data_IF_151374639413
#
_entry.id   IF_151374639413
#
_cell.length_a   1.000
_cell.length_b   1.000
_cell.length_c   1.000
_cell.angle_alpha   90.00
_cell.angle_beta   90.00
_cell.angle_gamma   90.00
#
_symmetry.space_group_name_H-M   'P 1'
#
loop_
_entity.id
_entity.type
_entity.pdbx_description
1 polymer ?
#
# COMPACT_ATOMS: atom_id res chain seq x y z
N UNK A 1 31.93 -8.03 6.14
CA UNK A 1 31.75 -6.30 6.53
C UNK A 1 30.50 -5.78 5.85
N UNK A 2 29.51 -4.87 6.13
CA UNK A 2 28.16 -4.48 6.16
C UNK A 2 27.26 -5.52 6.03
N UNK A 3 26.30 -5.90 6.70
CA UNK A 3 25.10 -6.17 7.17
C UNK A 3 24.25 -4.70 7.16
N UNK A 4 23.85 -4.67 5.77
CA UNK A 4 22.77 -4.15 5.44
C UNK A 4 21.62 -4.14 5.63
N UNK A 5 21.00 -4.39 6.52
CA UNK A 5 19.45 -4.70 6.92
C UNK A 5 18.54 -3.37 6.25
N UNK A 6 18.38 -4.50 4.91
CA UNK A 6 17.70 -4.42 3.70
C UNK A 6 16.02 -4.21 4.58
N UNK A 7 15.45 -3.20 4.95
CA UNK A 7 13.89 -3.13 5.63
C UNK A 7 12.94 -3.01 4.42
N UNK A 8 13.02 -4.07 3.76
CA UNK A 8 12.01 -4.15 2.32
C UNK A 8 10.67 -3.40 2.87
N UNK A 9 10.02 -2.19 3.05
CA UNK A 9 9.01 -1.72 3.02
C UNK A 9 8.48 -1.69 1.36
N UNK A 10 7.54 -2.51 1.29
CA UNK A 10 6.98 -2.77 -0.02
C UNK A 10 5.75 -2.10 0.81
N UNK A 11 5.64 -0.60 0.06
CA UNK A 11 4.24 0.14 -0.40
C UNK A 11 3.72 -0.21 -1.81
N UNK A 12 2.48 -0.55 -1.48
CA UNK A 12 1.39 -0.99 -2.32
C UNK A 12 0.50 0.15 -3.08
N UNK A 13 0.66 0.83 -3.50
CA UNK A 13 -0.28 2.52 -3.77
C UNK A 13 -1.10 2.12 -4.83
N UNK A 14 -2.75 2.30 -4.32
CA UNK A 14 -3.88 1.85 -4.86
C UNK A 14 -4.85 3.38 -6.01
N UNK A 15 -4.39 4.57 -5.00
CA UNK A 15 -4.98 5.65 -5.54
C UNK A 15 -4.08 6.84 -6.39
N UNK A 16 -4.40 7.58 -7.31
CA UNK A 16 -3.45 8.33 -8.27
C UNK A 16 -3.21 9.66 -6.90
N UNK A 17 -3.95 10.03 -6.30
CA UNK A 17 -3.90 11.10 -5.14
C UNK A 17 -3.24 10.67 -4.24
N UNK A 18 -3.02 9.34 -3.85
CA UNK A 18 -1.79 8.94 -2.37
C UNK A 18 -0.77 8.78 -3.15
N UNK A 19 -0.62 8.28 -4.34
CA UNK A 19 0.74 8.01 -5.09
C UNK A 19 1.96 9.39 -4.78
N UNK A 20 1.09 10.15 -5.38
CA UNK A 20 2.13 11.52 -5.15
C UNK A 20 2.63 12.03 -3.93
N UNK A 21 2.30 12.15 -2.55
CA UNK A 21 1.94 12.15 -1.24
C UNK A 21 3.46 10.66 -0.92
N UNK A 22 3.16 9.51 -1.55
CA UNK A 22 4.22 9.00 -0.85
C UNK A 22 5.52 9.03 -2.29
N UNK A 23 5.47 9.90 -2.95
CA UNK A 23 6.57 9.47 -3.87
C UNK A 23 7.52 11.22 -3.39
N UNK A 24 6.66 11.91 -2.98
CA UNK A 24 7.10 12.92 -2.45
C UNK A 24 7.81 12.77 -0.97
N UNK A 25 7.28 12.28 0.05
CA UNK A 25 8.13 11.32 0.98
C UNK A 25 9.18 10.37 0.94
N UNK A 26 9.17 9.85 -0.17
CA UNK A 26 10.70 9.15 -0.78
C UNK A 26 11.54 10.18 -0.89
N UNK A 27 11.37 11.42 -1.95
CA UNK A 27 12.15 12.51 -2.69
C UNK A 27 12.84 13.07 -1.31
N UNK A 28 11.92 12.88 -0.06
CA UNK A 28 12.38 14.29 0.98
C UNK A 28 13.13 13.23 1.85
N UNK A 29 12.65 12.26 2.10
CA UNK A 29 12.94 11.31 3.29
C UNK A 29 14.03 10.49 3.04
N UNK A 30 14.58 10.41 1.63
CA UNK A 30 14.91 8.91 1.21
C UNK A 30 15.97 8.67 0.86
N UNK A 31 17.08 9.97 1.06
CA UNK A 31 18.59 10.20 0.91
C UNK A 31 19.13 10.49 1.79
N UNK A 32 18.50 10.48 3.10
CA UNK A 32 19.71 10.31 4.26
C UNK A 32 20.19 9.00 4.87
N UNK A 33 19.46 7.93 4.44
CA UNK A 33 20.00 6.95 5.30
C UNK A 33 19.83 5.65 4.09
N UNK A 34 21.35 4.89 4.14
CA UNK A 34 21.68 3.84 2.76
C UNK A 34 20.97 2.76 2.71
N UNK A 35 19.65 3.09 3.45
CA UNK A 35 18.34 2.17 2.86
C UNK A 35 17.77 1.93 1.43
N UNK A 36 17.73 1.00 0.92
CA UNK A 36 16.92 1.42 -0.53
C UNK A 36 15.33 0.89 -0.22
N UNK A 37 14.10 2.13 -0.50
CA UNK A 37 12.95 1.45 -0.41
C UNK A 37 12.32 1.21 -1.87
N UNK A 38 12.02 0.21 -1.49
CA UNK A 38 10.82 -0.33 -2.99
C UNK A 38 9.18 0.17 -3.06
N UNK A 39 9.33 0.89 -3.57
CA UNK A 39 7.97 1.58 -3.70
C UNK A 39 7.38 0.65 -5.47
N UNK A 40 6.33 0.29 -5.18
CA UNK A 40 5.66 -0.57 -6.31
C UNK A 40 4.17 -0.58 -6.36
N UNK A 41 4.40 0.41 -7.96
CA UNK A 41 2.63 0.70 -8.29
C UNK A 41 2.63 -0.47 -9.11
N UNK A 42 0.88 -0.73 -8.20
CA UNK A 42 0.50 -1.64 -8.69
C UNK A 42 -1.21 -0.80 -9.75
N UNK A 43 -0.76 -0.92 -11.09
CA UNK A 43 -1.67 -0.01 -11.90
C UNK A 43 -2.04 -0.58 -12.80
N UNK A 44 -3.70 -0.27 -13.45
CA UNK A 44 -3.85 -1.04 -14.48
C UNK A 44 -3.77 -0.56 -15.76
N UNK A 45 -3.34 -1.19 -16.79
CA UNK A 45 -2.69 -0.92 -18.14
C UNK A 45 -3.41 -0.48 -18.78
N UNK A 46 -4.73 -0.28 -18.72
CA UNK A 46 -5.63 0.37 -19.64
C UNK A 46 -6.12 1.73 -19.12
N UNK A 47 -5.51 2.51 -18.04
CA UNK A 47 -5.72 3.98 -17.28
C UNK A 47 -4.26 4.24 -17.40
N UNK A 48 -3.34 3.73 -18.14
CA UNK A 48 -1.85 4.44 -18.14
C UNK A 48 -1.98 4.84 -19.22
N UNK A 49 -1.27 6.28 -19.29
CA UNK A 49 -1.33 7.32 -20.37
C UNK A 49 -0.03 6.85 -20.84
N UNK A 50 0.16 6.95 -22.63
CA UNK A 50 1.16 7.08 -23.32
C UNK A 50 2.00 5.61 -23.10
N UNK A 51 0.70 4.55 -22.63
CA UNK A 51 1.35 3.13 -22.56
C UNK A 51 1.87 2.43 -23.17
N UNK A 52 1.35 2.51 -24.73
CA UNK A 52 2.53 2.49 -26.14
C UNK A 52 3.92 2.79 -26.10
N UNK A 53 4.26 3.38 -25.53
CA UNK A 53 5.88 3.76 -25.09
C UNK A 53 6.54 2.65 -24.25
N UNK A 54 5.71 1.96 -23.32
CA UNK A 54 5.89 0.84 -22.57
C UNK A 54 6.05 -0.22 -23.08
N UNK A 55 6.07 -0.66 -24.48
CA UNK A 55 5.65 -1.71 -25.03
C UNK A 55 6.95 -1.63 -25.43
N UNK A 56 7.47 -3.13 -25.00
CA UNK A 56 9.34 -3.68 -25.20
C UNK A 56 9.45 -5.00 -24.77
N UNK A 57 9.83 -6.09 -24.99
CA UNK A 57 10.25 -6.79 -24.46
C UNK A 57 12.03 -6.79 -23.91
N UNK A 58 12.19 -6.77 -23.00
CA UNK A 58 13.40 -6.65 -22.07
C UNK A 58 13.97 -5.53 -22.31
N UNK A 59 14.21 -4.27 -23.56
CA UNK A 59 14.85 -3.14 -23.95
C UNK A 59 14.09 -1.88 -22.74
N UNK A 60 15.04 -0.86 -22.72
CA UNK A 60 14.79 0.17 -22.34
C UNK A 60 13.90 1.03 -22.88
N UNK A 61 12.70 1.49 -22.30
CA UNK A 61 11.75 2.68 -22.65
C UNK A 61 11.82 3.89 -22.03
N UNK A 62 11.58 5.06 -23.00
CA UNK A 62 11.53 6.07 -22.44
C UNK A 62 9.89 6.46 -22.63
N UNK A 63 9.83 6.70 -21.20
CA UNK A 63 8.13 7.19 -20.63
C UNK A 63 7.76 8.51 -20.53
N UNK A 64 7.12 9.08 -21.18
CA UNK A 64 6.78 10.31 -21.02
C UNK A 64 5.71 10.51 -20.34
N UNK A 65 5.74 11.20 -19.18
CA UNK A 65 4.99 11.72 -18.13
C UNK A 65 3.76 12.77 -18.53
N UNK A 66 4.13 13.23 -19.44
CA UNK A 66 3.00 14.12 -19.95
C UNK A 66 1.50 13.48 -19.88
N UNK A 67 0.80 14.57 -19.34
CA UNK A 67 -0.41 13.84 -19.45
C UNK A 67 -1.46 14.90 -20.04
N UNK A 68 -2.74 13.99 -21.39
CA UNK A 68 -3.46 14.66 -21.62
C UNK A 68 -4.77 15.82 -20.57
N UNK A 69 -4.52 16.86 -20.50
CA UNK A 69 -5.76 17.13 -19.60
C UNK A 69 -7.14 16.89 -19.95
N UNK A 70 -7.54 16.48 -20.98
CA UNK A 70 -8.67 15.91 -21.27
C UNK A 70 -9.01 14.51 -20.99
N UNK A 71 -7.99 13.81 -20.37
CA UNK A 71 -7.68 12.31 -20.34
C UNK A 71 -8.67 11.89 -19.07
N UNK A 72 -9.16 10.98 -18.79
CA UNK A 72 -9.59 10.07 -17.79
C UNK A 72 -8.21 9.15 -17.04
N UNK A 73 -7.71 8.89 -17.97
CA UNK A 73 -6.19 8.43 -17.46
C UNK A 73 -5.07 8.76 -16.86
N UNK A 74 -4.29 8.25 -16.27
CA UNK A 74 -3.31 8.87 -15.13
C UNK A 74 -1.85 8.25 -15.77
N UNK A 75 -0.81 9.17 -15.64
CA UNK A 75 0.81 9.01 -15.94
C UNK A 75 1.41 8.13 -14.79
N UNK A 76 1.73 7.46 -14.82
CA UNK A 76 2.79 7.20 -14.08
C UNK A 76 3.47 7.64 -13.18
N UNK A 77 4.10 7.74 -11.61
CA UNK A 77 5.09 8.49 -10.89
C UNK A 77 6.59 7.94 -10.73
N UNK A 78 7.18 9.32 -11.69
CA UNK A 78 8.58 8.73 -11.81
C UNK A 78 9.03 8.32 -10.36
N UNK A 79 8.75 8.46 -9.28
CA UNK A 79 9.22 8.51 -8.16
C UNK A 79 9.48 7.37 -7.36
N UNK A 80 8.06 6.16 -8.25
CA UNK A 80 8.18 4.79 -7.72
C UNK A 80 9.29 3.81 -8.65
N UNK A 81 9.76 3.18 -7.76
CA UNK A 81 11.43 2.14 -7.64
C UNK A 81 11.00 1.01 -8.84
N UNK A 82 9.64 0.41 -8.90
CA UNK A 82 8.97 -0.23 -9.61
C UNK A 82 7.35 0.25 -9.86
N UNK A 83 7.38 -0.98 -11.03
CA UNK A 83 5.21 -0.87 -11.59
C UNK A 83 5.23 -2.39 -11.71
N UNK A 84 4.02 -2.90 -11.25
CA UNK A 84 3.29 -3.61 -11.77
C UNK A 84 1.76 -3.59 -13.21
N UNK A 85 2.02 -3.62 -13.81
CA UNK A 85 0.75 -3.03 -14.69
C UNK A 85 -0.54 -4.13 -15.14
N UNK A 86 -1.09 -4.16 -14.71
CA UNK A 86 -2.14 -5.15 -15.03
C UNK A 86 -3.02 -4.65 -16.11
N UNK A 87 -2.86 -5.70 -17.20
CA UNK A 87 -3.80 -5.50 -17.94
C UNK A 87 -5.48 -6.55 -17.96
N UNK A 88 -6.64 -6.36 -17.91
CA UNK A 88 -7.46 -6.77 -18.27
C UNK A 88 -8.23 -7.24 -19.75
N UNK A 89 -7.42 -6.39 -20.70
CA UNK A 89 -8.15 -6.33 -22.36
C UNK A 89 -8.42 -5.09 -22.20
N UNK A 90 -9.24 -4.59 -21.08
CA UNK A 90 -9.82 -3.29 -21.10
C UNK A 90 -8.75 -1.75 -21.06
N UNK A 91 -9.60 -1.03 -22.38
CA UNK A 91 -8.96 0.60 -22.23
C UNK A 91 -9.97 1.49 -21.52
N UNK A 92 -9.54 2.07 -20.56
CA UNK A 92 -10.01 3.26 -19.94
C UNK A 92 -10.60 2.97 -18.48
N UNK A 93 -10.55 1.58 -18.21
CA UNK A 93 -11.10 0.75 -17.07
C UNK A 93 -10.12 0.56 -15.98
N UNK A 94 -10.70 0.78 -14.73
CA UNK A 94 -10.29 -0.13 -13.48
C UNK A 94 -10.81 -1.61 -13.25
N UNK A 95 -9.59 -2.39 -13.39
CA UNK A 95 -9.99 -3.91 -13.33
C UNK A 95 -8.61 -4.42 -12.75
N UNK A 96 -8.90 -5.47 -11.87
CA UNK A 96 -7.73 -6.85 -11.63
C UNK A 96 -6.85 -6.44 -10.91
N UNK A 97 -5.95 -5.32 -10.93
CA UNK A 97 -5.40 -4.71 -10.07
C UNK A 97 -5.44 -4.80 -8.33
N UNK A 98 -6.64 -4.81 -7.97
CA UNK A 98 -7.13 -5.23 -6.70
C UNK A 98 -6.97 -6.29 -6.22
N UNK A 99 -7.27 -7.56 -7.15
CA UNK A 99 -7.28 -8.21 -6.53
C UNK A 99 -5.71 -9.43 -7.01
N UNK A 100 -5.03 -8.54 -8.04
CA UNK A 100 -3.63 -9.01 -7.81
C UNK A 100 -2.87 -8.39 -6.85
N UNK A 101 -3.10 -7.26 -6.18
CA UNK A 101 -2.63 -6.63 -4.42
C UNK A 101 -3.21 -8.22 -3.85
N UNK A 102 -3.96 -8.19 -3.52
CA UNK A 102 -4.49 -9.12 -2.42
C UNK A 102 -3.67 -10.37 -2.48
N UNK A 103 -3.58 -10.89 -3.77
CA UNK A 103 -2.97 -11.55 -4.14
C UNK A 103 -1.29 -12.04 -3.74
N UNK A 104 -0.89 -10.73 -4.09
CA UNK A 104 0.36 -10.31 -3.58
C UNK A 104 1.00 -10.16 -2.51
N UNK A 105 0.18 -9.45 -1.19
CA UNK A 105 0.18 -9.10 0.08
C UNK A 105 0.09 -10.38 0.43
N UNK A 106 -1.11 -11.51 0.58
CA UNK A 106 -1.11 -12.41 0.73
C UNK A 106 -0.01 -13.43 0.51
N UNK A 107 1.01 -13.62 -0.35
CA UNK A 107 2.22 -14.15 -1.01
C UNK A 107 3.22 -13.44 -0.37
N UNK A 108 3.14 -12.21 0.11
CA UNK A 108 4.39 -11.24 0.81
C UNK A 108 4.28 -11.66 2.43
N UNK A 109 2.79 -11.40 2.94
CA UNK A 109 2.88 -12.35 4.27
C UNK A 109 3.51 -13.36 4.73
N UNK A 110 3.32 -14.64 3.88
CA UNK A 110 3.32 -15.70 3.70
C UNK A 110 5.23 -16.25 3.77
N UNK A 111 6.05 -15.03 2.90
CA UNK A 111 7.17 -15.23 3.60
C UNK A 111 7.56 -14.88 4.32
N UNK A 112 9.19 -15.63 4.59
CA UNK A 112 9.60 -15.98 6.45
C UNK A 112 10.41 -14.53 5.80
N UNK A 113 11.09 -13.95 7.02
CA UNK A 113 12.09 -12.69 7.01
C UNK A 113 13.19 -13.88 7.99
N UNK A 114 14.32 -13.97 7.90
CA UNK A 114 15.42 -14.20 8.80
C UNK A 114 16.22 -13.52 9.20
N UNK A 115 15.92 -12.76 10.80
CA UNK A 115 16.56 -11.57 11.35
C UNK A 115 18.32 -12.22 11.14
N UNK A 116 18.77 -12.31 10.46
CA UNK A 116 20.31 -12.37 10.21
C UNK A 116 20.72 -11.11 10.73
N UNK A 117 21.19 -11.45 12.37
CA UNK A 117 22.41 -11.15 13.50
C UNK A 117 21.82 -11.26 14.83
N UNK A 118 20.71 -11.96 14.90
CA UNK A 118 21.39 -12.41 16.53
C UNK A 118 22.33 -13.27 16.72
N UNK A 119 23.38 -12.95 16.74
CA UNK A 119 24.53 -13.29 17.66
C UNK A 119 24.37 -13.86 18.14
N UNK A 120 23.08 -14.92 19.05
CA UNK A 120 23.41 -15.07 20.45
C UNK A 120 22.65 -16.42 20.12
N UNK A 121 23.30 -17.12 19.83
CA UNK A 121 22.85 -18.90 19.35
C UNK A 121 22.57 -19.58 20.76
N UNK A 122 21.68 -19.05 21.22
CA UNK A 122 20.86 -20.19 22.18
C UNK A 122 19.58 -19.93 22.40
N UNK A 123 18.64 -19.57 21.65
CA UNK A 123 17.40 -19.02 21.25
C UNK A 123 17.33 -19.53 19.76
N UNK A 124 15.97 -20.75 19.47
CA UNK A 124 15.98 -21.65 18.18
C UNK A 124 15.50 -19.97 17.32
N UNK A 125 15.91 -20.65 16.31
CA UNK A 125 15.42 -19.39 15.14
C UNK A 125 13.82 -19.46 14.82
N UNK A 126 13.59 -18.33 15.31
CA UNK A 126 11.73 -17.83 15.41
C UNK A 126 11.98 -17.23 13.74
N UNK A 127 11.57 -18.07 12.98
CA UNK A 127 11.55 -16.95 11.42
C UNK A 127 9.96 -15.97 11.71
N UNK A 128 10.16 -15.05 11.66
CA UNK A 128 9.00 -14.01 11.48
C UNK A 128 8.31 -14.12 10.01
N UNK A 129 7.21 -13.61 10.29
CA UNK A 129 6.28 -13.58 9.24
C UNK A 129 6.75 -12.00 8.60
N UNK A 130 6.61 -11.75 6.99
CA UNK A 130 6.91 -10.30 6.81
C UNK A 130 5.22 -9.47 7.44
N UNK A 131 5.65 -8.64 8.10
CA UNK A 131 4.66 -7.92 8.59
C UNK A 131 3.69 -7.22 7.68
N UNK A 132 2.41 -7.17 7.55
CA UNK A 132 1.70 -6.06 6.30
C UNK A 132 1.09 -4.95 6.85
N UNK A 133 0.77 -4.29 6.72
CA UNK A 133 -0.12 -3.20 7.49
C UNK A 133 -0.93 -2.40 6.24
N UNK A 134 -2.16 -1.53 6.61
CA UNK A 134 -2.66 -1.12 5.90
C UNK A 134 -2.61 0.56 6.42
N UNK A 135 -2.17 1.63 5.54
CA UNK A 135 -2.49 3.08 5.91
C UNK A 135 -3.32 3.33 4.67
N UNK A 136 -4.35 4.35 5.27
CA UNK A 136 -5.10 5.45 4.59
C UNK A 136 -5.14 6.41 4.79
N UNK A 137 -4.93 7.47 4.30
CA UNK A 137 -4.67 8.62 4.17
C UNK A 137 -5.80 9.73 3.53
N UNK A 138 -6.20 8.82 2.23
CA UNK A 138 -7.42 9.67 1.37
C UNK A 138 -8.17 8.19 1.00
N UNK A 139 -9.64 8.68 0.41
CA UNK A 139 -10.16 7.63 -0.31
C UNK A 139 -11.62 7.84 -0.76
N UNK A 140 -11.91 7.26 -1.88
CA UNK A 140 -13.64 7.03 -2.33
C UNK A 140 -14.00 5.78 -1.90
N UNK A 141 -15.38 5.97 -2.35
CA UNK A 141 -15.80 4.61 -1.62
C UNK A 141 -15.48 3.12 -1.53
N UNK A 142 -14.39 2.89 -2.55
CA UNK A 142 -13.99 1.15 -2.73
C UNK A 142 -12.63 1.44 -1.71
N UNK A 143 -12.45 2.15 -0.66
CA UNK A 143 -11.47 2.10 0.39
C UNK A 143 -12.21 1.38 1.48
N UNK A 144 -13.97 1.99 1.69
CA UNK A 144 -14.61 1.54 3.20
C UNK A 144 -14.61 -0.16 2.45
N UNK A 145 -14.50 -0.63 1.44
CA UNK A 145 -14.47 -2.25 1.10
C UNK A 145 -13.22 -2.92 1.59
N UNK A 146 -12.13 -2.28 0.84
CA UNK A 146 -10.84 -2.66 1.07
C UNK A 146 -10.32 -2.32 2.86
N UNK A 147 -10.91 -1.84 3.94
CA UNK A 147 -10.76 -1.53 5.05
C UNK A 147 -11.39 -2.95 5.97
N UNK A 148 -12.73 -3.11 5.31
CA UNK A 148 -13.13 -3.57 5.69
C UNK A 148 -13.03 -5.37 5.37
N UNK A 149 -12.53 -5.40 4.35
CA UNK A 149 -12.02 -6.92 4.65
C UNK A 149 -10.29 -6.98 4.67
N UNK A 150 -9.99 -5.91 4.87
CA UNK A 150 -8.66 -5.98 5.68
C UNK A 150 -8.91 -6.37 7.27
N UNK A 151 -9.61 -5.86 8.02
CA UNK A 151 -10.02 -5.93 9.18
C UNK A 151 -10.83 -7.49 9.60
N UNK A 152 -11.58 -7.84 8.76
CA UNK A 152 -12.49 -9.42 8.43
C UNK A 152 -11.21 -10.52 7.89
N UNK A 153 -9.79 -10.23 7.83
CA UNK A 153 -8.86 -11.70 7.46
C UNK A 153 -8.54 -11.89 8.45
N UNK A 154 -8.16 -13.37 8.65
CA UNK A 154 -7.76 -14.24 9.49
C UNK A 154 -6.19 -14.46 8.92
N UNK A 155 -4.93 -14.04 9.45
CA UNK A 155 -5.33 -12.66 10.49
C UNK A 155 -5.61 -11.24 10.34
N UNK A 156 -6.30 -10.56 11.30
CA UNK A 156 -6.68 -9.52 11.20
C UNK A 156 -5.68 -8.76 9.94
N UNK A 157 -5.66 -7.47 9.16
CA UNK A 157 -4.53 -6.56 8.80
C UNK A 157 -4.81 -5.55 9.41
N UNK A 158 -3.78 -5.21 10.19
CA UNK A 158 -3.42 -3.71 10.95
C UNK A 158 -4.01 -2.50 9.98
N UNK A 159 -5.31 -1.77 10.44
CA UNK A 159 -5.01 -0.44 9.60
C UNK A 159 -4.65 0.86 10.13
N UNK A 160 -4.38 1.46 9.95
CA UNK A 160 -3.73 3.32 10.12
C UNK A 160 -4.68 4.22 9.35
N UNK A 161 -5.67 5.17 10.12
CA UNK A 161 -6.18 5.89 9.40
C UNK A 161 -5.64 7.45 9.74
N UNK A 162 -5.59 7.98 8.84
CA UNK A 162 -5.24 9.53 9.07
C UNK A 162 -6.29 10.17 9.09
N UNK A 163 -6.63 10.86 10.41
CA UNK A 163 -7.91 11.57 10.20
C UNK A 163 -7.42 13.68 10.01
N UNK A 164 -8.46 14.22 9.71
CA UNK A 164 -8.50 15.54 8.89
C UNK A 164 -7.69 15.63 7.74
N UNK A 165 -7.81 14.33 6.62
CA UNK A 165 -6.95 14.32 5.75
C UNK A 165 -8.77 14.19 4.58
N UNK A 166 -9.87 13.65 5.56
CA UNK A 166 -11.12 13.95 4.28
C UNK A 166 -11.64 12.66 3.39
N UNK A 167 -12.72 13.05 2.84
CA UNK A 167 -13.31 11.61 2.49
C UNK A 167 -14.05 10.28 3.39
N UNK A 168 -13.15 8.86 2.86
CA UNK A 168 -13.19 7.79 3.54
C UNK A 168 -12.31 7.91 4.20
N UNK A 169 -11.37 8.83 4.91
CA UNK A 169 -10.60 8.59 6.36
C UNK A 169 -11.26 8.93 7.24
N UNK A 170 -11.66 10.32 7.16
CA UNK A 170 -12.49 11.04 8.08
C UNK A 170 -13.96 10.11 8.46
N UNK A 171 -14.18 9.55 7.91
CA UNK A 171 -15.60 9.01 8.00
C UNK A 171 -15.12 7.47 8.59
N UNK A 172 -14.07 6.84 8.28
CA UNK A 172 -13.82 5.76 9.35
C UNK A 172 -12.96 6.35 10.81
N UNK A 173 -12.40 7.66 10.39
CA UNK A 173 -12.39 7.62 11.97
C UNK A 173 -13.35 8.00 13.04
N UNK A 174 -14.38 8.59 11.93
CA UNK A 174 -15.69 9.12 12.97
C UNK A 174 -15.93 8.02 13.50
N UNK A 175 -16.78 6.96 12.75
CA UNK A 175 -17.20 5.95 12.80
C UNK A 175 -16.23 5.31 14.07
N UNK A 176 -15.05 5.09 13.88
CA UNK A 176 -14.38 4.08 15.18
C UNK A 176 -14.63 4.97 16.39
N UNK A 177 -14.59 6.50 16.37
CA UNK A 177 -14.77 7.27 17.51
C UNK A 177 -15.91 7.22 17.96
N UNK A 178 -17.43 6.92 17.44
CA UNK A 178 -18.41 6.95 17.78
C UNK A 178 -18.68 5.36 18.59
N UNK A 179 -18.00 4.66 17.86
CA UNK A 179 -17.91 2.89 18.14
C UNK A 179 -17.18 3.05 19.32
N UNK A 180 -16.25 4.21 19.75
CA UNK A 180 -15.30 3.96 20.73
C UNK A 180 -16.33 4.21 22.33
N UNK A 181 -17.11 5.19 21.82
CA UNK A 181 -18.37 6.18 22.65
C UNK A 181 -19.30 4.60 23.55
N UNK A 182 -19.64 4.19 22.34
CA UNK A 182 -20.80 3.55 22.73
C UNK A 182 -20.18 2.16 23.67
N UNK A 183 -18.61 1.54 23.40
CA UNK A 183 -18.28 0.75 24.04
C UNK A 183 -18.10 0.97 25.45
N UNK A 184 -17.72 2.23 25.89
CA UNK A 184 -17.26 2.86 27.39
C UNK A 184 -19.19 3.03 27.85
N UNK A 185 -19.63 3.31 27.41
CA UNK A 185 -20.76 3.71 28.01
C UNK A 185 -21.91 1.98 27.90
N UNK A 186 -21.45 1.13 27.47
CA UNK A 186 -22.00 -0.59 27.35
C UNK A 186 -21.02 -1.04 28.61
N UNK A 187 -19.68 -0.54 28.88
CA UNK A 187 -18.84 -1.04 29.78
C UNK A 187 -19.30 -0.51 31.45
N UNK A 188 -19.90 0.55 30.92
CA UNK A 188 -20.28 1.51 32.53
C UNK A 188 -21.36 0.48 33.24
N UNK A 189 -22.38 0.46 32.21
CA UNK A 189 -23.76 -0.28 32.13
C UNK A 189 -23.30 -1.96 33.13
N UNK A 190 -22.73 -2.54 32.32
CA UNK A 190 -21.94 -3.77 32.69
C UNK A 190 -21.46 -3.99 34.02
N UNK A 191 -20.63 -3.27 34.47
CA UNK A 191 -20.02 -2.81 36.17
C UNK A 191 -20.51 -2.68 36.67
N UNK A 192 -21.99 -2.59 37.01
CA UNK A 192 -22.59 -1.82 37.95
C UNK A 192 -23.76 -3.08 38.64
N UNK A 193 -23.22 -4.53 38.53
CA UNK A 193 -23.90 -5.11 39.18
C UNK A 193 -22.43 -6.31 40.02
#
# INVERSE_FOLDING_TARGET
MNGNGDTACIFSVIYKGVSMYVGDAVKVYGTHERRKRNIIGITPWGLIENHSDLIGRDVLRHYQTLGNPLSKRSSLNGLHSHFLLVDDGTLGKSGGQLDLRKKLERHVHRQRIHPSECELWTCGHVCIQVPVVCVVVEGGPPVLATVLEYVSRTPPVPVIVFEGTGRAADLLALIHKQTAVDRLDVSYLTNVH
#
